data_IF_545498859510
#
_entry.id   IF_545498859510
#
_cell.length_a   1.000
_cell.length_b   1.000
_cell.length_c   1.000
_cell.angle_alpha   90.00
_cell.angle_beta   90.00
_cell.angle_gamma   90.00
#
_symmetry.space_group_name_H-M   'P 1'
#
loop_
_entity.id
_entity.type
_entity.pdbx_description
1 polymer ?
#
# COMPACT_ATOMS: atom_id res chain seq x y z
N UNK A 1 14.04 4.14 22.12
CA UNK A 1 15.04 3.36 21.06
C UNK A 1 15.04 4.62 19.86
N UNK A 2 15.89 4.52 19.51
CA UNK A 2 16.15 5.97 18.36
C UNK A 2 15.53 5.10 16.78
N UNK A 3 14.96 5.81 16.26
CA UNK A 3 14.02 5.58 14.68
C UNK A 3 14.60 6.89 14.04
N UNK A 4 16.12 6.02 13.59
CA UNK A 4 16.97 6.87 12.59
C UNK A 4 16.22 7.40 11.08
N UNK A 5 16.17 8.93 11.41
CA UNK A 5 15.53 9.60 10.28
C UNK A 5 16.68 9.60 9.45
N UNK A 6 16.31 8.95 8.44
CA UNK A 6 16.83 8.77 6.89
C UNK A 6 16.44 9.62 6.16
N UNK A 7 17.09 10.72 6.15
CA UNK A 7 17.05 12.01 5.45
C UNK A 7 16.82 12.27 4.38
N UNK A 8 17.58 11.22 3.32
CA UNK A 8 17.71 10.91 1.66
C UNK A 8 16.70 10.31 0.91
N UNK A 9 15.38 9.86 1.22
CA UNK A 9 14.58 10.26 0.05
C UNK A 9 13.41 10.55 0.63
N UNK A 10 13.40 11.66 -0.40
CA UNK A 10 11.87 12.35 -0.76
C UNK A 10 10.87 11.82 -0.79
N UNK A 11 10.40 11.94 0.21
CA UNK A 11 8.96 10.71 -0.14
C UNK A 11 7.37 11.93 -0.07
N UNK A 12 6.89 11.36 -0.57
CA UNK A 12 5.89 12.13 -0.73
C UNK A 12 4.69 12.10 0.56
N UNK A 13 3.94 12.80 1.20
CA UNK A 13 3.44 12.68 1.98
C UNK A 13 2.10 11.46 1.54
N UNK A 14 1.78 10.45 2.98
CA UNK A 14 0.64 9.23 2.61
C UNK A 14 -0.79 9.67 2.30
N UNK A 15 -0.56 10.90 2.31
CA UNK A 15 -2.40 11.42 1.98
C UNK A 15 -1.79 12.24 0.54
N UNK A 16 -1.10 12.69 -0.21
CA UNK A 16 -1.25 13.15 -1.50
C UNK A 16 -1.07 11.67 -2.43
N UNK A 17 -0.83 10.85 -1.49
CA UNK A 17 -0.41 9.37 -2.53
C UNK A 17 -1.26 8.59 -2.33
N UNK A 18 -2.28 8.28 -1.24
CA UNK A 18 -3.45 8.19 -1.49
C UNK A 18 -4.94 8.68 -2.29
N UNK A 19 -4.75 10.20 -1.77
CA UNK A 19 -5.68 10.57 -3.18
C UNK A 19 -5.17 10.97 -4.45
N UNK A 20 -4.09 10.47 -4.70
CA UNK A 20 -3.39 10.53 -6.35
C UNK A 20 -3.78 9.09 -6.48
N UNK A 21 -4.11 7.99 -5.76
CA UNK A 21 -4.21 6.63 -6.05
C UNK A 21 -5.51 6.02 -6.46
N UNK A 22 -6.60 6.96 -5.75
CA UNK A 22 -8.28 7.13 -5.72
C UNK A 22 -8.67 8.11 -7.03
N UNK A 23 -7.99 8.92 -7.50
CA UNK A 23 -7.97 9.80 -8.47
C UNK A 23 -7.69 9.08 -9.64
N UNK A 24 -6.32 8.55 -9.79
CA UNK A 24 -5.85 7.29 -10.98
C UNK A 24 -6.84 6.25 -10.86
N UNK A 25 -7.81 5.69 -10.03
CA UNK A 25 -8.75 4.49 -10.08
C UNK A 25 -9.69 5.15 -10.97
N UNK A 26 -10.39 6.43 -10.68
CA UNK A 26 -11.73 7.35 -11.03
C UNK A 26 -11.22 7.34 -12.84
N UNK A 27 -10.04 7.86 -12.53
CA UNK A 27 -9.62 8.06 -14.30
C UNK A 27 -9.52 6.27 -15.37
N UNK A 28 -9.65 5.50 -14.51
CA UNK A 28 -9.84 4.37 -14.89
C UNK A 28 -11.56 4.10 -15.74
N UNK A 29 -12.20 4.37 -15.10
CA UNK A 29 -13.78 4.54 -15.22
C UNK A 29 -14.57 5.17 -16.56
N UNK A 30 -13.67 6.20 -16.64
CA UNK A 30 -13.69 7.60 -17.57
C UNK A 30 -13.12 6.78 -19.15
N UNK A 31 -14.24 7.23 -20.13
CA UNK A 31 -13.63 6.73 -21.52
C UNK A 31 -12.48 7.97 -21.94
N UNK A 32 -11.43 7.88 -22.22
CA UNK A 32 -10.48 8.61 -23.08
C UNK A 32 -10.21 8.54 -23.98
N UNK A 33 -9.72 9.50 -24.51
CA UNK A 33 -9.28 9.45 -26.01
C UNK A 33 -7.75 9.08 -26.19
N UNK A 34 -6.91 8.68 -26.85
CA UNK A 34 -5.51 8.29 -27.04
C UNK A 34 -4.54 8.92 -26.74
N UNK A 35 -4.87 10.18 -26.98
CA UNK A 35 -3.98 11.44 -26.67
C UNK A 35 -3.56 12.03 -25.30
N UNK A 36 -5.16 11.53 -24.46
CA UNK A 36 -5.43 11.90 -22.68
C UNK A 36 -4.29 11.09 -22.01
N UNK A 37 -4.45 9.60 -22.61
CA UNK A 37 -3.68 8.39 -22.09
C UNK A 37 -2.16 8.53 -21.81
N UNK A 38 -1.66 8.83 -23.50
CA UNK A 38 -0.65 9.65 -23.45
C UNK A 38 0.11 10.88 -22.20
N UNK A 39 -0.05 12.04 -22.20
CA UNK A 39 -0.18 12.89 -21.11
C UNK A 39 -0.03 12.38 -19.77
N UNK A 40 -1.25 11.21 -19.43
CA UNK A 40 -1.12 10.82 -18.32
C UNK A 40 0.08 9.90 -17.90
N UNK A 41 0.54 9.23 -18.85
CA UNK A 41 2.24 8.29 -18.73
C UNK A 41 3.14 8.89 -18.32
N UNK A 42 3.49 10.33 -19.47
CA UNK A 42 4.08 10.65 -19.66
C UNK A 42 4.30 11.66 -17.49
N UNK A 43 3.62 12.14 -17.63
CA UNK A 43 3.35 13.05 -16.22
C UNK A 43 3.68 11.86 -15.02
N UNK A 44 3.22 10.95 -14.80
CA UNK A 44 3.36 9.65 -14.21
C UNK A 44 4.81 9.12 -14.21
N UNK A 45 5.42 8.94 -15.37
CA UNK A 45 6.68 8.82 -15.65
C UNK A 45 7.73 9.96 -14.93
N UNK A 46 7.34 11.11 -15.13
CA UNK A 46 7.77 12.67 -14.29
C UNK A 46 7.57 12.17 -12.86
N UNK A 47 7.06 12.14 -12.67
CA UNK A 47 6.55 11.76 -10.96
C UNK A 47 7.60 11.04 -10.43
N UNK A 48 7.81 9.89 -11.16
CA UNK A 48 8.57 9.13 -10.70
C UNK A 48 10.08 8.62 -10.86
N UNK A 49 10.54 10.24 -11.45
CA UNK A 49 11.56 10.85 -11.85
C UNK A 49 11.95 11.89 -10.47
N UNK A 50 11.15 12.36 -10.53
CA UNK A 50 10.85 13.58 -9.43
C UNK A 50 11.42 12.18 -7.94
N UNK A 51 10.71 11.26 -7.99
CA UNK A 51 11.11 10.35 -6.45
C UNK A 51 12.31 9.96 -6.81
N UNK A 52 13.15 9.95 -7.26
CA UNK A 52 14.31 9.32 -7.96
C UNK A 52 14.19 7.70 -8.06
N UNK A 53 13.51 7.08 -8.98
CA UNK A 53 13.53 5.83 -9.06
C UNK A 53 13.14 5.70 -10.61
N UNK A 54 14.67 5.91 -11.15
CA UNK A 54 14.71 5.99 -12.75
C UNK A 54 14.37 4.43 -13.27
N UNK A 55 14.69 3.31 -12.86
CA UNK A 55 14.42 2.23 -12.92
C UNK A 55 13.10 2.22 -13.02
N UNK A 56 12.11 2.47 -12.57
CA UNK A 56 10.70 2.16 -12.95
C UNK A 56 10.11 3.12 -13.48
N UNK A 57 10.11 4.39 -13.72
CA UNK A 57 10.04 5.89 -14.15
C UNK A 57 10.22 4.34 -16.39
N UNK A 58 11.36 4.47 -16.39
CA UNK A 58 12.14 3.44 -17.37
C UNK A 58 11.08 2.14 -17.64
N UNK A 59 11.29 1.65 -16.67
CA UNK A 59 10.11 0.05 -16.55
C UNK A 59 8.66 0.50 -17.26
N UNK A 60 8.05 1.48 -16.52
CA UNK A 60 6.58 2.10 -17.48
C UNK A 60 6.73 2.48 -18.50
N UNK A 61 7.70 3.26 -18.94
CA UNK A 61 7.69 3.74 -20.42
C UNK A 61 7.65 2.57 -21.50
N UNK A 62 8.66 1.90 -20.84
CA UNK A 62 8.80 0.55 -21.91
C UNK A 62 7.81 -0.53 -21.77
N UNK A 63 7.06 -0.60 -20.75
CA UNK A 63 5.53 -1.44 -20.72
C UNK A 63 4.58 -0.72 -21.65
N UNK A 64 4.12 0.22 -21.46
CA UNK A 64 3.92 1.34 -22.13
C UNK A 64 4.30 1.15 -23.64
N UNK A 65 5.25 1.61 -24.13
CA UNK A 65 5.59 1.46 -25.25
C UNK A 65 5.54 -0.27 -26.06
N UNK A 66 5.62 -1.07 -25.24
CA UNK A 66 5.08 -2.30 -25.88
C UNK A 66 4.38 -2.60 -25.83
N UNK A 67 3.22 -2.12 -24.91
CA UNK A 67 1.66 -2.81 -25.03
C UNK A 67 0.91 -1.33 -26.12
N UNK A 68 1.46 -0.36 -26.91
CA UNK A 68 0.83 0.64 -27.72
C UNK A 68 0.84 0.02 -29.13
N UNK A 69 2.18 -1.08 -29.27
CA UNK A 69 2.49 -1.41 -30.53
C UNK A 69 1.40 -2.17 -31.30
N UNK A 70 1.40 -3.30 -29.90
CA UNK A 70 0.70 -4.89 -30.47
C UNK A 70 -0.84 -4.08 -30.98
N UNK A 71 -2.08 -3.36 -30.45
CA UNK A 71 -2.98 -2.91 -31.43
C UNK A 71 -3.15 -2.13 -32.63
N UNK A 72 -1.97 -1.28 -33.08
CA UNK A 72 -1.43 -0.93 -34.17
C UNK A 72 -1.06 -1.93 -35.13
N UNK A 73 -0.71 -3.22 -35.12
CA UNK A 73 -0.12 -4.27 -36.29
C UNK A 73 -1.62 -4.38 -37.15
N UNK A 74 -1.18 -4.29 -38.64
CA UNK A 74 -2.14 -4.27 -39.34
C UNK A 74 -2.51 -6.08 -39.38
N UNK A 75 -2.21 -6.78 -38.32
CA UNK A 75 -2.67 -8.38 -38.51
C UNK A 75 -3.86 -8.67 -37.78
N UNK A 76 -4.13 -7.52 -37.23
CA UNK A 76 -5.52 -7.59 -36.21
C UNK A 76 -6.70 -7.51 -36.80
N UNK A 77 -7.38 -8.03 -37.85
CA UNK A 77 -8.74 -7.74 -38.81
C UNK A 77 -9.12 -9.35 -38.75
N UNK A 78 -8.67 -10.23 -37.90
CA UNK A 78 -9.73 -11.35 -37.73
C UNK A 78 -10.00 -11.48 -36.47
N UNK A 79 -11.52 -11.56 -36.34
CA UNK A 79 -12.10 -12.01 -35.16
C UNK A 79 -11.61 -12.36 -33.71
N UNK A 80 -10.89 -13.44 -33.93
CA UNK A 80 -10.44 -13.87 -32.53
C UNK A 80 -9.23 -13.18 -32.42
N UNK A 81 -8.13 -12.25 -32.98
CA UNK A 81 -7.39 -11.30 -32.30
C UNK A 81 -8.03 -10.16 -32.21
N UNK A 82 -9.47 -9.39 -32.40
CA UNK A 82 -9.77 -8.50 -31.57
C UNK A 82 -10.01 -8.63 -30.39
N UNK A 83 -10.07 -9.84 -29.81
CA UNK A 83 -10.20 -10.20 -28.25
C UNK A 83 -9.05 -10.46 -27.36
N UNK A 84 -7.27 -10.30 -28.23
CA UNK A 84 -6.47 -9.96 -27.90
C UNK A 84 -5.99 -8.12 -28.15
N UNK A 85 -6.40 -7.62 -28.44
CA UNK A 85 -6.50 -5.97 -28.23
C UNK A 85 -7.17 -5.40 -27.53
N UNK A 86 -8.43 -5.63 -27.40
CA UNK A 86 -9.29 -5.73 -25.94
C UNK A 86 -8.25 -5.91 -24.40
N UNK A 87 -8.21 -7.00 -24.62
CA UNK A 87 -6.77 -7.67 -23.46
C UNK A 87 -5.84 -6.49 -23.44
N UNK A 88 -5.02 -6.34 -24.48
CA UNK A 88 -4.27 -5.29 -24.63
C UNK A 88 -4.47 -3.98 -24.23
N UNK A 89 -5.47 -3.59 -23.95
CA UNK A 89 -6.19 -1.98 -23.89
C UNK A 89 -6.56 -2.37 -22.65
N UNK A 90 -7.29 -3.23 -21.78
CA UNK A 90 -7.29 -3.25 -20.58
C UNK A 90 -6.22 -3.68 -19.65
N UNK A 91 -5.06 -4.40 -20.04
CA UNK A 91 -4.01 -4.22 -19.22
C UNK A 91 -2.99 -2.98 -19.29
N UNK A 92 -2.79 -2.71 -20.37
CA UNK A 92 -2.45 -1.18 -20.60
C UNK A 92 -3.09 -0.09 -19.67
N UNK A 93 -4.15 -0.08 -19.14
CA UNK A 93 -5.02 0.93 -18.29
C UNK A 93 -4.92 0.42 -17.08
N UNK A 94 -4.71 -0.61 -16.71
CA UNK A 94 -4.89 -1.14 -15.34
C UNK A 94 -3.16 -0.77 -14.76
N UNK A 95 -1.80 -0.90 -15.66
CA UNK A 95 -0.21 -0.77 -15.61
C UNK A 95 -0.22 0.52 -14.79
N UNK A 96 -0.98 1.44 -14.95
CA UNK A 96 -0.67 2.63 -14.25
C UNK A 96 -1.03 3.27 -12.62
N UNK A 97 -2.42 2.23 -12.18
CA UNK A 97 -2.26 2.45 -10.67
C UNK A 97 -2.11 1.51 -10.43
N UNK A 98 -1.73 0.44 -11.01
CA UNK A 98 -0.83 -0.63 -9.99
C UNK A 98 0.42 -0.76 -10.21
N UNK A 99 1.22 0.44 -10.96
CA UNK A 99 2.74 0.96 -10.47
C UNK A 99 2.37 1.50 -9.70
N UNK A 100 1.55 3.19 -9.51
CA UNK A 100 1.73 3.69 -8.49
C UNK A 100 1.07 2.82 -6.98
N UNK A 101 0.32 2.04 -6.99
CA UNK A 101 -0.10 1.49 -6.24
C UNK A 101 1.23 0.34 -5.33
N UNK A 102 1.84 -0.05 -6.17
CA UNK A 102 2.87 -0.93 -5.86
C UNK A 102 3.93 -0.07 -5.19
N UNK A 103 4.12 1.29 -5.81
CA UNK A 103 4.86 2.38 -4.72
C UNK A 103 4.59 2.73 -3.95
N UNK A 104 3.36 3.19 -3.95
CA UNK A 104 2.76 3.61 -2.44
C UNK A 104 2.57 2.60 -1.64
N UNK A 105 2.60 1.25 -1.31
CA UNK A 105 2.66 -0.25 -0.57
C UNK A 105 4.17 0.21 -0.06
N UNK A 106 5.14 0.06 -1.34
CA UNK A 106 7.01 -0.39 -0.88
C UNK A 106 7.48 1.52 0.13
N UNK A 107 7.09 2.57 -0.36
CA UNK A 107 7.56 3.48 0.02
C UNK A 107 6.88 4.35 1.03
N UNK A 108 5.87 3.63 1.66
CA UNK A 108 4.77 4.58 3.02
C UNK A 108 5.19 3.48 4.21
N UNK A 109 5.62 3.97 5.02
CA UNK A 109 6.00 3.71 6.41
C UNK A 109 4.58 3.72 6.49
N UNK A 110 4.18 2.44 7.52
CA UNK A 110 3.10 2.34 8.39
C UNK A 110 2.88 3.01 9.48
N UNK A 111 4.07 4.04 10.27
CA UNK A 111 3.73 4.66 11.16
C UNK A 111 2.92 6.27 10.21
N UNK A 112 4.02 6.21 8.97
CA UNK A 112 3.38 7.85 8.12
C UNK A 112 2.13 7.50 7.66
N UNK A 113 1.69 6.51 7.32
CA UNK A 113 0.00 6.02 7.39
C UNK A 113 -0.73 6.79 8.48
N UNK A 114 -0.52 5.79 9.04
CA UNK A 114 -1.25 6.38 10.33
C UNK A 114 -1.43 7.90 10.96
N UNK A 115 -0.22 8.29 10.71
CA UNK A 115 0.26 9.82 11.07
C UNK A 115 -0.94 10.54 10.01
N UNK A 116 -1.42 10.40 9.03
CA UNK A 116 -2.20 10.79 7.76
C UNK A 116 -4.06 10.42 7.91
N UNK A 117 -3.75 9.32 8.62
CA UNK A 117 -5.41 8.94 9.17
C UNK A 117 -5.91 10.06 10.42
N UNK A 118 -4.76 10.13 11.32
CA UNK A 118 -5.04 11.32 11.83
C UNK A 118 -5.38 12.77 11.51
N UNK A 119 -4.66 13.32 10.54
CA UNK A 119 -5.10 14.58 9.81
C UNK A 119 -6.45 14.22 8.91
N UNK A 120 -6.84 13.36 8.86
CA UNK A 120 -7.85 13.35 7.90
C UNK A 120 -9.41 13.02 8.95
N UNK A 121 -8.87 13.27 10.23
CA UNK A 121 -9.65 13.11 11.80
C UNK A 121 -10.28 12.05 11.50
N UNK A 122 -9.87 11.01 11.59
CA UNK A 122 -10.32 9.56 11.64
C UNK A 122 -10.18 9.60 13.24
N UNK A 123 -11.62 9.36 14.21
CA UNK A 123 -11.92 9.18 15.48
C UNK A 123 -9.95 8.23 16.07
N UNK A 124 -9.90 8.71 16.97
CA UNK A 124 -8.84 8.15 18.65
C UNK A 124 -9.53 6.45 18.62
N UNK A 125 -10.33 6.49 18.44
CA UNK A 125 -10.88 5.16 19.13
C UNK A 125 -10.31 4.49 18.00
N UNK A 126 -10.76 4.26 16.69
CA UNK A 126 -10.16 3.43 15.69
C UNK A 126 -8.35 3.44 15.36
N UNK A 127 -7.79 5.14 15.73
CA UNK A 127 -6.34 4.99 14.98
C UNK A 127 -5.87 4.17 16.09
N UNK A 128 -5.97 4.13 17.51
CA UNK A 128 -5.11 3.95 18.40
C UNK A 128 -5.05 2.04 18.42
N UNK A 129 -5.68 1.50 18.24
CA UNK A 129 -5.54 0.12 18.33
C UNK A 129 -5.30 0.05 16.88
N UNK A 130 -5.60 0.42 15.44
CA UNK A 130 -4.71 0.39 14.46
C UNK A 130 -3.24 0.27 14.37
N UNK A 131 -3.02 1.59 15.04
CA UNK A 131 -0.74 1.69 15.71
C UNK A 131 -0.26 0.97 16.49
N UNK A 132 -1.69 0.04 17.16
CA UNK A 132 -1.44 -0.96 17.87
C UNK A 132 -1.05 -2.28 17.26
N UNK A 133 -2.49 -2.89 16.22
CA UNK A 133 -2.36 -3.64 15.28
C UNK A 133 -1.14 -3.74 14.06
N UNK A 134 -0.83 -2.63 14.11
CA UNK A 134 0.79 -2.94 12.76
C UNK A 134 2.17 -2.97 13.70
N UNK A 135 2.27 -2.22 15.05
CA UNK A 135 3.36 -2.40 15.84
C UNK A 135 3.42 -3.64 16.21
N UNK A 136 2.75 -4.66 16.66
CA UNK A 136 2.49 -6.12 17.09
C UNK A 136 2.29 -6.79 16.04
N UNK A 137 2.09 -6.77 14.98
CA UNK A 137 2.12 -7.52 13.65
C UNK A 137 3.12 -7.93 13.69
N UNK A 138 4.78 -8.04 13.83
CA UNK A 138 6.10 -7.84 13.74
C UNK A 138 6.21 -9.24 14.59
N UNK A 139 5.64 -9.00 15.87
CA UNK A 139 5.77 -9.44 17.42
C UNK A 139 4.79 -10.92 16.99
N UNK A 140 3.69 -10.62 16.75
CA UNK A 140 2.71 -11.54 16.07
C UNK A 140 3.30 -12.94 15.28
N UNK A 141 4.20 -11.94 14.24
CA UNK A 141 4.95 -13.03 12.95
C UNK A 141 6.13 -13.89 13.83
N UNK A 142 6.54 -13.22 14.71
CA UNK A 142 7.73 -13.85 15.63
C UNK A 142 7.22 -14.88 16.51
N UNK A 143 5.76 -14.62 17.03
CA UNK A 143 5.80 -16.09 17.78
C UNK A 143 5.03 -17.15 16.90
N UNK A 144 4.31 -16.52 15.67
CA UNK A 144 3.72 -17.50 15.36
C UNK A 144 4.51 -18.70 14.75
N UNK A 145 6.20 -18.10 14.12
CA UNK A 145 6.89 -18.93 14.08
C UNK A 145 8.12 -19.77 15.12
N UNK A 146 7.87 -19.30 16.08
CA UNK A 146 8.26 -19.81 17.39
C UNK A 146 7.28 -20.90 17.95
N UNK A 147 5.92 -20.92 17.80
CA UNK A 147 5.64 -21.65 18.09
C UNK A 147 5.38 -22.73 17.12
N UNK A 148 5.48 -22.35 15.96
CA UNK A 148 5.35 -23.55 14.84
C UNK A 148 6.56 -24.05 15.17
N UNK A 149 7.79 -23.54 15.49
CA UNK A 149 9.14 -24.28 15.91
C UNK A 149 9.19 -25.18 17.08
N UNK A 150 8.33 -25.09 18.41
CA UNK A 150 7.98 -25.51 18.75
C UNK A 150 7.60 -26.99 18.66
N UNK A 151 6.43 -27.02 18.13
CA UNK A 151 5.74 -27.83 17.26
C UNK A 151 6.06 -28.96 16.77
N UNK A 152 6.91 -28.15 15.87
CA UNK A 152 7.89 -29.44 15.38
C UNK A 152 8.88 -29.73 16.50
N UNK A 153 9.30 -29.62 16.87
CA UNK A 153 9.92 -29.91 18.18
C UNK A 153 9.19 -31.19 18.52
N UNK A 154 8.46 -30.83 19.13
CA UNK A 154 7.03 -32.18 19.58
C UNK A 154 6.21 -33.31 18.61
N UNK A 155 7.49 -33.34 17.68
CA UNK A 155 6.81 -34.61 16.62
C UNK A 155 5.95 -34.01 15.77
N UNK A 156 5.45 -32.76 15.94
CA UNK A 156 3.88 -32.42 15.21
C UNK A 156 4.51 -31.72 13.91
N UNK A 157 5.42 -32.59 13.03
CA UNK A 157 6.16 -31.94 11.84
C UNK A 157 4.90 -31.53 10.54
N UNK A 158 5.45 -31.55 9.81
CA UNK A 158 4.55 -31.87 8.17
C UNK A 158 4.13 -32.44 8.16
N UNK A 159 4.48 -33.78 8.35
CA UNK A 159 3.45 -35.16 8.05
C UNK A 159 2.13 -34.83 8.31
N UNK A 160 1.81 -34.43 9.79
CA UNK A 160 0.59 -33.98 10.09
C UNK A 160 -0.52 -32.86 9.56
N UNK A 161 0.16 -32.15 8.75
CA UNK A 161 -0.12 -31.16 8.26
C UNK A 161 -1.03 -31.75 6.75
N UNK A 162 -0.11 -32.85 6.19
CA UNK A 162 -0.84 -33.79 4.87
C UNK A 162 -1.01 -34.64 5.58
N UNK A 163 -1.49 -35.21 6.81
CA UNK A 163 -2.17 -36.24 7.18
C UNK A 163 -3.80 -35.77 7.48
N UNK A 164 -3.59 -34.59 8.64
CA UNK A 164 -4.49 -34.08 9.06
C UNK A 164 -4.76 -32.18 9.63
N UNK A 165 -5.02 -31.79 8.24
CA UNK A 165 -4.65 -30.49 8.29
C UNK A 165 -5.74 -29.70 9.42
N UNK A 166 -7.01 -30.31 9.68
CA UNK A 166 -7.68 -29.85 11.10
C UNK A 166 -7.06 -29.90 12.75
N UNK A 167 -6.90 -31.00 12.45
CA UNK A 167 -5.88 -31.03 13.99
C UNK A 167 -4.80 -30.74 14.19
N UNK A 168 -4.10 -30.38 12.98
CA UNK A 168 -2.92 -29.29 12.94
C UNK A 168 -3.35 -27.73 13.48
N UNK A 169 -4.27 -27.64 12.49
CA UNK A 169 -5.23 -26.12 12.76
C UNK A 169 -5.30 -25.72 14.41
N UNK A 170 -5.75 -26.09 14.72
CA UNK A 170 -6.70 -26.51 16.30
C UNK A 170 -5.31 -26.76 17.23
N UNK A 171 -3.94 -27.16 16.98
CA UNK A 171 -2.87 -27.42 18.18
C UNK A 171 -2.32 -25.78 17.62
N UNK A 172 -2.26 -25.60 15.86
CA UNK A 172 -1.83 -24.28 16.23
C UNK A 172 -2.65 -22.95 17.01
N UNK A 173 -3.72 -22.79 16.57
CA UNK A 173 -4.96 -21.94 16.95
C UNK A 173 -4.90 -21.80 18.39
N UNK A 174 -4.75 -22.91 19.19
CA UNK A 174 -5.27 -22.62 20.72
C UNK A 174 -3.91 -22.18 20.99
N UNK A 175 -2.66 -22.33 20.73
CA UNK A 175 -1.81 -21.43 22.09
C UNK A 175 -1.46 -20.28 21.39
N UNK A 176 -1.61 -20.16 19.92
CA UNK A 176 -1.88 -18.53 19.54
C UNK A 176 -2.70 -17.62 19.79
N UNK A 177 -3.96 -17.97 20.18
CA UNK A 177 -5.15 -17.37 20.93
C UNK A 177 -4.79 -17.18 22.38
N UNK A 178 -4.29 -18.18 23.32
CA UNK A 178 -4.12 -17.94 24.84
C UNK A 178 -2.69 -16.66 24.51
N UNK A 179 -1.95 -16.74 23.65
CA UNK A 179 -0.68 -15.86 23.50
C UNK A 179 -1.13 -14.28 23.21
N UNK A 180 -2.14 -14.36 21.59
CA UNK A 180 -3.22 -13.16 21.61
C UNK A 180 -3.69 -12.36 23.04
N UNK A 181 -4.33 -13.21 23.92
CA UNK A 181 -4.97 -12.86 24.96
C UNK A 181 -4.69 -12.23 25.98
N UNK A 182 -2.74 -12.98 26.53
CA UNK A 182 -1.70 -12.41 26.96
C UNK A 182 -1.42 -11.15 26.67
N UNK A 183 -1.17 -11.49 25.73
CA UNK A 183 -0.46 -9.89 25.15
C UNK A 183 -1.92 -8.72 25.27
N UNK A 184 -3.15 -8.86 24.90
CA UNK A 184 -3.91 -8.20 24.72
C UNK A 184 -4.22 -7.74 26.79
N UNK A 185 -4.39 -8.12 27.37
CA UNK A 185 -4.35 -8.12 28.96
C UNK A 185 -3.04 -7.23 29.40
N UNK A 186 -1.98 -7.87 28.74
CA UNK A 186 -0.95 -6.96 29.34
C UNK A 186 -0.45 -5.13 28.42
N UNK A 187 -1.51 -5.02 27.53
CA UNK A 187 -1.35 -4.22 26.67
C UNK A 187 -2.54 -3.42 27.44
N UNK A 188 -3.60 -3.87 27.80
CA UNK A 188 -4.31 -3.23 28.67
C UNK A 188 -4.03 -2.49 30.38
N UNK A 189 -2.92 -3.83 30.77
CA UNK A 189 -2.76 -3.24 32.04
C UNK A 189 -1.86 -1.78 32.11
N UNK A 190 -0.69 -1.94 30.72
CA UNK A 190 -0.15 -1.01 30.44
C UNK A 190 -0.85 0.35 29.91
N UNK A 191 -1.85 0.44 29.14
CA UNK A 191 -2.76 1.58 28.88
C UNK A 191 -3.15 1.75 30.27
N UNK A 192 -3.52 1.17 31.43
CA UNK A 192 -4.60 1.82 32.34
C UNK A 192 -3.14 2.89 33.23
N UNK A 193 -2.25 1.90 33.34
CA UNK A 193 -1.15 2.66 34.07
C UNK A 193 0.03 3.64 33.37
N UNK A 194 -0.47 3.90 32.26
CA UNK A 194 -0.21 5.40 31.40
C UNK A 194 -1.52 6.30 30.97
N UNK A 195 -2.59 5.89 31.89
CA UNK A 195 -3.46 6.96 32.08
C UNK A 195 -4.06 7.37 30.68
N UNK A 196 -4.05 6.17 29.76
CA UNK A 196 -4.59 6.24 28.40
C UNK A 196 -6.50 6.77 28.63
N UNK A 197 -7.12 6.06 29.64
CA UNK A 197 -8.59 6.66 29.90
C UNK A 197 -8.14 8.43 30.22
N UNK A 198 -7.60 9.11 30.79
CA UNK A 198 -7.89 10.62 31.80
C UNK A 198 -7.89 11.12 30.08
N UNK A 199 -8.85 12.14 30.39
CA UNK A 199 -9.36 13.16 29.26
C UNK A 199 -8.57 14.45 29.10
N UNK A 200 -6.72 14.12 29.01
CA UNK A 200 -6.04 15.24 29.25
C UNK A 200 -5.81 15.96 27.83
N UNK A 201 -5.00 16.94 27.34
CA UNK A 201 -4.50 17.32 25.91
C UNK A 201 -3.23 16.74 26.26
N UNK A 202 -3.15 15.22 25.07
CA UNK A 202 -2.49 14.64 24.50
C UNK A 202 -1.32 15.72 23.81
N UNK A 203 -0.41 15.32 23.57
CA UNK A 203 0.87 15.78 22.88
C UNK A 203 1.42 15.18 21.86
N UNK A 204 1.67 15.58 20.82
CA UNK A 204 1.92 14.29 19.72
C UNK A 204 3.48 14.60 19.33
N UNK A 205 4.74 13.49 19.14
CA UNK A 205 5.83 13.54 19.14
C UNK A 205 6.18 13.26 17.40
N UNK A 206 5.43 13.42 17.10
CA UNK A 206 5.48 12.92 15.42
C UNK A 206 4.96 14.13 14.51
N UNK A 207 6.51 14.91 13.84
CA UNK A 207 6.15 15.93 13.06
C UNK A 207 6.21 15.64 11.57
N UNK A 208 5.01 15.94 10.91
CA UNK A 208 5.14 15.32 9.81
C UNK A 208 5.03 16.88 8.96
N UNK A 209 5.97 16.71 8.26
CA UNK A 209 6.87 18.12 7.66
C UNK A 209 5.58 17.93 6.18
N UNK A 210 5.33 18.49 5.89
CA UNK A 210 5.22 19.09 4.04
C UNK A 210 5.94 19.04 3.39
N UNK A 211 6.26 18.06 2.28
CA UNK A 211 7.07 18.67 1.31
C UNK A 211 6.87 19.19 0.19
N UNK A 212 8.11 19.92 -0.34
CA UNK A 212 7.64 20.20 -1.86
C UNK A 212 6.92 19.61 -2.93
N UNK A 213 6.98 18.60 -2.50
CA UNK A 213 6.14 17.28 -3.36
C UNK A 213 5.45 17.52 -3.78
N UNK A 214 4.35 17.81 -2.54
CA UNK A 214 3.17 18.15 -1.97
C UNK A 214 2.06 18.91 -2.85
N UNK A 215 2.85 20.15 -3.17
CA UNK A 215 2.37 20.83 -4.08
C UNK A 215 2.37 20.96 -5.64
N UNK A 216 3.22 19.88 -6.11
CA UNK A 216 3.73 19.54 -7.27
C UNK A 216 2.14 18.11 -7.33
N UNK A 217 2.13 17.53 -6.69
CA UNK A 217 1.25 16.99 -6.46
C UNK A 217 0.06 17.28 -7.05
N UNK A 218 -0.38 18.44 -6.15
CA UNK A 218 -1.94 18.69 -5.84
C UNK A 218 -2.14 19.49 -7.41
N UNK A 219 -0.99 20.59 -7.65
CA UNK A 219 -0.90 20.83 -9.01
C UNK A 219 -1.01 19.79 -10.11
N UNK A 220 -0.51 19.26 -10.20
CA UNK A 220 -0.72 17.47 -11.36
C UNK A 220 -2.40 17.35 -10.96
N UNK A 221 -2.89 17.22 -9.93
CA UNK A 221 -4.42 16.45 -10.02
C UNK A 221 -5.07 17.56 -10.35
N UNK A 222 -4.92 18.69 -10.45
CA UNK A 222 -5.60 19.70 -10.99
C UNK A 222 -5.55 20.21 -12.70
N UNK A 223 -4.72 20.17 -12.74
CA UNK A 223 -4.24 19.88 -14.02
C UNK A 223 -4.56 19.27 -15.13
N UNK A 224 -4.64 17.67 -14.49
CA UNK A 224 -5.53 16.71 -14.97
C UNK A 224 -6.76 16.80 -14.82
N UNK A 225 -7.36 17.62 -13.74
CA UNK A 225 -9.00 17.40 -13.79
C UNK A 225 -9.31 18.61 -14.77
N UNK A 226 -8.51 19.71 -15.13
CA UNK A 226 -8.96 20.41 -16.02
C UNK A 226 -9.03 20.30 -17.36
N UNK A 227 -7.81 19.21 -17.92
CA UNK A 227 -7.71 18.20 -18.96
C UNK A 227 -8.59 17.40 -19.23
N UNK A 228 -9.66 16.74 -18.58
CA UNK A 228 -10.71 15.39 -18.04
C UNK A 228 -11.73 16.23 -18.76
N UNK A 229 -12.14 17.81 -18.42
CA UNK A 229 -13.13 18.31 -18.04
C UNK A 229 -13.34 19.01 -19.66
N UNK A 230 -12.41 19.90 -20.13
CA UNK A 230 -12.12 20.28 -21.72
C UNK A 230 -12.26 19.24 -22.70
#
# INVERSE_FOLDING_TARGET
>A
MVMILNRDRIELATETKFILVIFFVITLTTKFPFYLEIINIVLVSILFLCINNRKRAIKLILSFAILSIIPNLPIYKIDTMQVLATWSLIIRRLLIPFNLGYYFLYSTKVSSLLASMERIRIPKIIRIPFLVMFRYTPIIKNEFKHISEAMKLRGIGKNMVFSNPLLYMEYLIIPILFSATNIGEDLSQAAFSKGLSIDGKKYRCSLILFSYLDILAILYIFLLLYIVRG
#
